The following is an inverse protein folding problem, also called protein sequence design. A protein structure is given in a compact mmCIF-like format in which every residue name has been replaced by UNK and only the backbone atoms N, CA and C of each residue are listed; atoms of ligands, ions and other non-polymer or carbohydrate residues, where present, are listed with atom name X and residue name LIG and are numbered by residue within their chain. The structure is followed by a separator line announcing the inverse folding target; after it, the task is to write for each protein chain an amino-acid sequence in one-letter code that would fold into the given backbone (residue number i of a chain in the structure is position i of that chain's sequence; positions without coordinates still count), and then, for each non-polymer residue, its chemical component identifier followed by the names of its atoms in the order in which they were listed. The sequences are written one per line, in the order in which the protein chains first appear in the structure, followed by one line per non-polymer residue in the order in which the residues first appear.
data_IF_122270932787
#
_entry.id   IF_122270932787
#
_cell.length_a   1.000
_cell.length_b   1.000
_cell.length_c   1.000
_cell.angle_alpha   90.00
_cell.angle_beta   90.00
_cell.angle_gamma   90.00
#
_symmetry.space_group_name_H-M   'P 1'
#
loop_
_entity.id
_entity.type
_entity.pdbx_description
1 polymer ?
#
# COMPACT_ATOMS: atom_id res chain seq x y z
N UNK A 1 0.94 -18.98 48.49
CA UNK A 1 0.90 -17.82 47.99
C UNK A 1 0.52 -17.62 46.46
N UNK A 2 -0.70 -17.95 45.86
CA UNK A 2 -0.62 -17.77 44.29
C UNK A 2 -0.55 -16.32 43.99
N UNK A 3 0.65 -15.86 43.26
CA UNK A 3 0.53 -14.12 42.58
C UNK A 3 -0.31 -14.50 40.97
N UNK A 4 -1.01 -13.77 41.32
CA UNK A 4 -1.69 -13.87 39.95
C UNK A 4 -1.19 -13.17 38.82
N UNK A 5 -0.68 -13.24 37.66
CA UNK A 5 -0.29 -12.58 36.51
C UNK A 5 -1.64 -11.98 35.65
N UNK A 6 -1.60 -10.97 36.34
CA UNK A 6 -2.92 -10.16 35.65
C UNK A 6 -1.99 -8.62 34.34
N UNK A 7 -1.77 -8.86 33.32
CA UNK A 7 -1.44 -8.15 33.10
C UNK A 7 -0.86 -8.42 31.29
N UNK A 8 -1.83 -8.55 30.13
CA UNK A 8 -1.37 -7.93 28.89
C UNK A 8 -2.64 -8.18 27.88
N UNK A 9 -3.84 -7.94 28.56
CA UNK A 9 -5.06 -8.14 27.50
C UNK A 9 -5.42 -6.79 26.99
N UNK A 10 -5.01 -5.25 27.15
CA UNK A 10 -5.42 -4.12 26.69
C UNK A 10 -5.14 -3.53 25.39
N UNK A 11 -3.88 -4.03 24.73
CA UNK A 11 -3.81 -3.39 23.33
C UNK A 11 -3.81 -3.63 22.69
N UNK A 12 -5.08 -5.35 22.41
CA UNK A 12 -5.54 -6.02 21.32
C UNK A 12 -6.40 -5.25 20.83
N UNK A 13 -7.61 -4.66 21.29
CA UNK A 13 -8.92 -4.62 21.22
C UNK A 13 -8.96 -3.53 19.57
N UNK A 14 -8.37 -2.43 19.03
CA UNK A 14 -8.66 -2.06 17.88
C UNK A 14 -8.41 -2.89 16.62
N UNK A 15 -7.61 -3.50 16.39
CA UNK A 15 -7.73 -4.16 15.26
C UNK A 15 -8.20 -5.84 15.23
N UNK A 16 -8.21 -6.24 16.35
CA UNK A 16 -8.97 -7.43 16.94
C UNK A 16 -10.30 -7.33 16.29
N UNK A 17 -10.99 -5.66 17.16
CA UNK A 17 -12.57 -5.53 16.61
C UNK A 17 -12.46 -5.57 15.14
N UNK A 18 -11.79 -4.80 14.39
CA UNK A 18 -12.10 -4.42 13.08
C UNK A 18 -11.73 -5.77 12.56
N UNK A 19 -10.94 -6.67 12.53
CA UNK A 19 -10.78 -8.48 12.29
C UNK A 19 -12.51 -8.99 12.14
N UNK A 20 -13.00 -8.29 13.65
CA UNK A 20 -14.07 -9.47 14.00
C UNK A 20 -15.44 -8.27 12.93
N UNK A 21 -15.50 -7.57 12.57
CA UNK A 21 -16.40 -6.87 12.16
C UNK A 21 -16.52 -6.67 10.98
N UNK A 22 -15.45 -6.42 10.20
CA UNK A 22 -15.14 -5.98 8.95
C UNK A 22 -13.93 -6.96 8.18
N UNK A 23 -14.55 -7.19 6.75
CA UNK A 23 -13.34 -8.05 5.77
C UNK A 23 -12.10 -7.19 5.29
N UNK A 24 -12.00 -5.84 5.07
CA UNK A 24 -10.89 -4.41 5.69
C UNK A 24 -11.20 -3.83 6.12
N UNK A 25 -9.96 -3.43 6.31
CA UNK A 25 -9.47 -2.19 7.05
C UNK A 25 -8.38 -1.52 6.52
N UNK A 26 -8.48 -0.14 6.27
CA UNK A 26 -7.12 0.11 5.44
C UNK A 26 -6.24 1.03 6.21
N UNK A 27 -4.88 0.07 6.79
CA UNK A 27 -3.73 0.67 7.19
C UNK A 27 -2.54 1.62 6.85
N UNK A 28 -2.75 2.60 7.27
CA UNK A 28 -1.37 3.03 6.86
C UNK A 28 -0.53 3.19 7.84
N UNK A 29 1.37 3.13 6.78
CA UNK A 29 2.00 2.84 7.88
C UNK A 29 2.97 4.08 8.13
N UNK A 30 3.08 4.43 9.44
CA UNK A 30 3.96 5.55 9.85
C UNK A 30 5.49 4.92 9.91
N UNK A 31 6.40 5.48 9.26
CA UNK A 31 8.15 5.39 9.06
C UNK A 31 8.58 6.15 9.84
N UNK A 32 9.93 6.26 10.40
CA UNK A 32 10.27 7.34 11.12
C UNK A 32 11.10 8.51 10.32
N UNK A 33 11.61 8.11 8.86
CA UNK A 33 12.52 8.25 8.32
C UNK A 33 11.83 10.02 7.32
N UNK A 34 10.81 9.31 7.04
CA UNK A 34 9.99 10.41 5.94
C UNK A 34 8.96 10.72 6.76
N UNK A 35 8.15 11.22 5.18
CA UNK A 35 7.00 12.37 5.57
C UNK A 35 5.33 11.65 5.08
N UNK A 36 5.29 10.67 5.53
CA UNK A 36 4.56 9.34 5.56
C UNK A 36 2.88 9.62 5.73
N UNK A 37 2.71 10.73 6.16
CA UNK A 37 1.34 12.00 6.09
C UNK A 37 0.39 12.56 4.92
N UNK A 38 1.23 11.99 3.89
CA UNK A 38 0.82 12.61 2.66
C UNK A 38 -0.91 12.05 2.02
N UNK A 39 -1.36 12.50 0.63
CA UNK A 39 -2.48 11.87 0.23
C UNK A 39 -3.60 12.25 1.64
N UNK A 40 -4.10 12.77 2.79
CA UNK A 40 -4.50 12.73 3.32
C UNK A 40 -6.32 12.23 3.52
N UNK A 41 -6.98 12.63 2.11
CA UNK A 41 -8.11 12.11 2.11
C UNK A 41 -8.44 10.75 0.93
N UNK A 42 -6.94 9.99 0.37
CA UNK A 42 -6.60 9.07 0.06
C UNK A 42 -7.68 7.95 0.10
N UNK A 43 -6.96 7.73 1.66
CA UNK A 43 -7.65 6.51 2.34
C UNK A 43 -9.01 6.43 2.63
N UNK A 44 -10.22 7.65 2.43
CA UNK A 44 -11.60 7.73 2.37
C UNK A 44 -12.02 7.66 1.16
N UNK A 45 -11.53 8.33 -0.04
CA UNK A 45 -11.62 8.16 -1.19
C UNK A 45 -11.77 6.40 -1.52
N UNK A 46 -10.62 5.78 -1.47
CA UNK A 46 -10.39 4.48 -1.76
C UNK A 46 -11.19 3.76 -0.59
N UNK A 47 -11.53 3.90 0.23
CA UNK A 47 -12.63 2.99 1.34
C UNK A 47 -14.18 3.01 0.64
N UNK A 48 -14.73 4.71 0.34
CA UNK A 48 -15.80 4.75 0.04
C UNK A 48 -15.77 4.06 -1.77
N UNK A 49 -14.92 4.04 -2.26
CA UNK A 49 -14.97 3.21 -3.37
C UNK A 49 -15.15 1.62 -3.47
N UNK A 50 -14.30 1.50 -2.67
CA UNK A 50 -14.27 -0.39 -2.17
C UNK A 50 -16.02 -0.68 -1.86
N UNK A 51 -16.47 0.32 -1.17
CA UNK A 51 -18.07 0.38 -0.27
C UNK A 51 -18.96 0.45 -1.53
N UNK A 52 -18.55 1.18 -2.58
CA UNK A 52 -19.63 1.44 -3.99
C UNK A 52 -19.29 0.62 -5.07
N UNK A 53 -18.16 -0.27 -5.24
CA UNK A 53 -17.86 -1.22 -5.70
C UNK A 53 -18.33 -2.73 -5.93
N UNK A 54 -17.81 -2.96 -4.66
CA UNK A 54 -17.78 -4.70 -4.01
C UNK A 54 -18.96 -4.74 -2.84
N UNK A 55 -18.91 -6.11 -2.19
CA UNK A 55 -19.80 -6.32 -0.93
C UNK A 55 -18.77 -6.41 0.22
N UNK A 56 -17.60 -5.71 0.20
CA UNK A 56 -16.99 -6.32 1.48
C UNK A 56 -17.34 -5.37 2.73
N UNK A 57 -17.39 -5.77 3.71
CA UNK A 57 -17.46 -5.29 4.84
C UNK A 57 -16.45 -3.74 5.03
N UNK A 58 -16.35 -3.11 4.79
CA UNK A 58 -14.84 -1.85 5.10
C UNK A 58 -15.01 -1.29 6.11
N UNK A 59 -14.01 -1.16 7.17
CA UNK A 59 -13.72 -0.20 7.77
C UNK A 59 -14.11 0.91 7.28
N UNK A 60 -15.04 2.01 8.03
CA UNK A 60 -15.05 3.59 7.49
C UNK A 60 -13.70 4.26 7.62
N UNK A 61 -13.12 3.88 8.78
CA UNK A 61 -12.29 4.27 9.38
C UNK A 61 -10.51 3.80 8.88
N UNK A 62 -9.58 4.39 8.32
CA UNK A 62 -8.13 4.46 7.90
C UNK A 62 -7.51 3.89 9.82
N UNK A 63 -6.67 3.36 9.43
CA UNK A 63 -5.85 3.02 10.85
C UNK A 63 -4.33 3.43 10.53
N UNK A 64 -4.02 3.88 11.34
CA UNK A 64 -2.07 4.54 11.25
C UNK A 64 -1.48 3.40 12.47
N UNK A 65 -0.29 3.20 11.76
CA UNK A 65 0.82 2.33 12.92
C UNK A 65 1.92 2.47 11.70
N UNK A 66 2.38 2.66 13.27
CA UNK A 66 4.25 2.55 13.21
C UNK A 66 4.67 1.65 12.49
N UNK A 67 5.68 1.09 11.46
CA UNK A 67 6.00 0.74 10.90
C UNK A 67 7.32 -0.48 12.15
N UNK A 68 7.53 0.33 12.69
CA UNK A 68 8.04 -0.46 14.01
C UNK A 68 7.34 -1.23 15.26
N UNK A 69 5.41 -0.92 14.74
CA UNK A 69 4.79 -1.80 15.81
C UNK A 69 4.18 -3.06 15.57
N UNK A 70 4.61 -3.88 16.55
CA UNK A 70 4.09 -5.73 15.45
C UNK A 70 2.93 -5.52 15.15
N UNK A 71 1.56 -4.45 16.20
CA UNK A 71 0.16 -4.95 15.29
C UNK A 71 0.17 -4.78 13.66
N UNK A 72 1.28 -4.18 13.22
CA UNK A 72 0.74 -4.03 12.00
C UNK A 72 1.05 -5.46 10.74
N UNK A 73 1.40 -6.73 11.83
CA UNK A 73 1.32 -8.03 11.68
C UNK A 73 0.07 -8.50 11.52
N UNK A 74 -0.98 -8.22 11.88
CA UNK A 74 -2.24 -8.67 11.60
C UNK A 74 -3.39 -7.68 10.75
N UNK A 75 -2.71 -6.21 10.05
CA UNK A 75 -3.70 -5.84 9.08
C UNK A 75 -3.23 -6.22 8.27
N UNK A 76 -4.81 -6.81 7.03
CA UNK A 76 -4.73 -7.45 6.12
C UNK A 76 -4.03 -6.46 4.83
N UNK A 77 -4.43 -5.57 4.78
CA UNK A 77 -2.88 -4.52 3.36
C UNK A 77 -2.87 -3.34 4.52
N UNK A 78 -1.38 -3.36 3.94
CA UNK A 78 -0.57 -2.22 4.56
C UNK A 78 -0.50 -0.99 3.39
N UNK A 79 -0.34 0.31 3.55
CA UNK A 79 -0.09 1.26 2.41
C UNK A 79 0.92 2.09 3.28
N UNK A 80 2.36 2.43 2.20
CA UNK A 80 3.30 3.22 2.40
C UNK A 80 3.57 4.37 1.39
N UNK A 81 3.76 5.46 1.50
CA UNK A 81 3.86 6.86 0.43
C UNK A 81 4.39 7.80 0.92
N UNK A 82 5.44 8.50 0.46
CA UNK A 82 6.01 9.93 0.88
C UNK A 82 6.65 10.77 -0.27
N UNK A 83 7.53 11.81 0.00
CA UNK A 83 8.20 12.35 -0.59
C UNK A 83 9.91 12.48 -0.66
N UNK A 84 9.95 11.65 0.75
CA UNK A 84 11.22 11.98 0.96
C UNK A 84 12.14 11.05 1.09
N UNK A 85 13.37 10.92 1.77
CA UNK A 85 13.99 9.19 2.48
C UNK A 85 12.93 8.15 2.71
N UNK A 86 13.24 7.57 2.21
CA UNK A 86 13.02 6.08 3.04
C UNK A 86 14.08 5.38 3.91
N UNK A 87 14.19 5.40 4.89
CA UNK A 87 15.37 4.48 5.84
C UNK A 87 14.53 4.09 6.80
N UNK A 88 14.43 2.61 6.56
CA UNK A 88 14.12 1.85 8.16
C UNK A 88 15.15 2.25 8.96
N UNK A 89 14.59 1.84 9.76
CA UNK A 89 15.17 1.59 11.60
C UNK A 89 15.44 0.35 11.16
N UNK A 90 15.86 -0.45 12.58
CA UNK A 90 16.36 -2.18 12.55
C UNK A 90 15.04 -2.97 12.69
N UNK A 91 13.92 -1.79 13.49
CA UNK A 91 12.79 -2.63 14.28
C UNK A 91 11.64 -2.45 13.11
N UNK A 92 11.74 -1.92 12.06
CA UNK A 92 10.55 -1.38 11.38
C UNK A 92 11.80 -2.37 9.92
N UNK A 93 12.58 -2.31 9.33
CA UNK A 93 13.44 -3.54 8.45
C UNK A 93 12.79 -4.60 8.95
N UNK A 94 12.67 -5.45 10.45
CA UNK A 94 12.49 -6.12 10.40
C UNK A 94 11.29 -6.95 10.94
N UNK A 95 10.02 -5.56 11.05
CA UNK A 95 8.47 -5.58 10.69
C UNK A 95 8.11 -5.92 9.49
N UNK A 96 8.62 -5.38 8.23
CA UNK A 96 8.48 -5.24 7.13
C UNK A 96 8.51 -6.19 6.93
N UNK A 97 9.68 -7.16 6.58
CA UNK A 97 10.11 -8.45 6.19
C UNK A 97 9.41 -9.57 6.79
N UNK A 98 9.07 -9.45 8.02
CA UNK A 98 8.40 -10.28 8.69
C UNK A 98 6.99 -10.27 8.47
N UNK A 99 6.29 -9.22 8.31
CA UNK A 99 4.96 -9.23 7.55
C UNK A 99 4.91 -9.65 6.44
N UNK A 100 5.74 -8.90 5.41
CA UNK A 100 5.24 -9.77 4.04
C UNK A 100 6.02 -10.86 3.86
N UNK A 101 6.88 -11.33 4.75
CA UNK A 101 7.38 -13.05 4.30
C UNK A 101 5.75 -14.07 5.23
N UNK A 102 4.83 -13.72 6.17
CA UNK A 102 4.14 -14.10 6.72
C UNK A 102 2.37 -14.34 5.69
N UNK A 103 2.55 -13.22 4.60
CA UNK A 103 1.25 -13.24 3.89
C UNK A 103 1.19 -11.85 3.71
N UNK A 104 1.13 -10.93 4.22
CA UNK A 104 1.10 -9.51 4.64
C UNK A 104 1.50 -9.31 3.17
N UNK A 105 0.27 -8.21 2.36
CA UNK A 105 0.45 -6.96 1.54
C UNK A 105 0.55 -5.36 2.05
N UNK A 106 2.29 -5.31 1.00
CA UNK A 106 2.49 -3.71 1.40
C UNK A 106 2.17 -2.85 0.50
N UNK A 107 1.15 -2.07 -0.73
CA UNK A 107 1.29 -1.15 -1.60
C UNK A 107 1.87 0.24 -1.06
N UNK A 108 2.94 0.06 -1.95
CA UNK A 108 3.70 1.02 -1.79
C UNK A 108 4.29 2.30 -3.08
N UNK A 109 3.44 3.48 -2.22
CA UNK A 109 3.70 4.45 -3.91
C UNK A 109 4.26 5.53 -3.47
N UNK A 110 5.00 6.23 -4.46
CA UNK A 110 5.90 7.51 -4.80
C UNK A 110 5.16 8.83 -5.04
N UNK A 111 5.08 9.55 -4.44
CA UNK A 111 4.53 10.55 -4.65
C UNK A 111 5.36 11.42 -5.68
N UNK A 112 6.50 11.77 -6.05
CA UNK A 112 7.20 12.38 -6.62
C UNK A 112 6.90 12.12 -8.26
N UNK A 113 6.28 11.16 -8.52
CA UNK A 113 6.60 10.49 -9.96
C UNK A 113 7.36 10.59 -10.44
N UNK A 114 9.11 9.86 -10.13
CA UNK A 114 10.40 10.08 -10.20
C UNK A 114 10.99 8.86 -9.85
N UNK A 115 11.33 8.07 -10.63
CA UNK A 115 12.29 7.22 -10.71
C UNK A 115 13.28 7.20 -10.69
N UNK A 116 13.93 8.24 -10.43
CA UNK A 116 15.45 8.92 -9.60
C UNK A 116 15.40 9.56 -9.00
N UNK A 117 14.20 10.24 -7.91
CA UNK A 117 13.79 10.54 -6.99
C UNK A 117 14.23 10.03 -5.76
N UNK A 118 14.56 10.97 -5.03
CA UNK A 118 14.78 10.61 -3.68
C UNK A 118 14.27 9.30 -2.68
N UNK A 119 12.89 9.22 -3.04
CA UNK A 119 12.12 8.06 -2.37
C UNK A 119 12.42 6.75 -3.27
N UNK A 120 12.26 7.09 -4.40
CA UNK A 120 12.56 5.92 -5.34
C UNK A 120 13.68 5.23 -4.92
N UNK A 121 14.49 5.81 -5.21
CA UNK A 121 16.18 5.30 -4.78
C UNK A 121 16.00 4.52 -3.54
N UNK A 122 15.83 5.31 -2.41
CA UNK A 122 15.77 5.17 -1.10
C UNK A 122 15.16 3.42 -0.89
N UNK A 123 13.70 3.92 -1.57
CA UNK A 123 13.06 2.61 -1.04
C UNK A 123 13.85 1.33 -1.85
N UNK A 124 13.94 1.33 -2.79
CA UNK A 124 14.58 0.13 -3.57
C UNK A 124 15.62 -0.33 -2.92
N UNK A 125 16.76 0.79 -2.41
CA UNK A 125 17.78 -0.11 -1.81
C UNK A 125 17.17 -0.60 0.10
N UNK A 126 16.07 -0.18 0.38
CA UNK A 126 16.05 -0.46 1.25
C UNK A 126 15.24 -1.92 1.36
N UNK A 127 14.49 -2.27 -0.23
CA UNK A 127 14.09 -3.31 -0.83
C UNK A 127 14.90 -4.40 -1.37
N UNK A 128 16.23 -3.51 -1.67
CA UNK A 128 17.64 -4.32 -2.11
C UNK A 128 18.57 -5.54 -0.55
N UNK A 129 18.39 -4.07 0.65
CA UNK A 129 18.69 -4.63 2.32
C UNK A 129 17.72 -6.30 2.44
N UNK A 130 16.65 -6.03 2.46
CA UNK A 130 15.62 -6.95 2.80
C UNK A 130 15.33 -8.10 2.19
N UNK A 131 15.48 -8.12 1.13
CA UNK A 131 14.90 -9.35 0.35
C UNK A 131 15.83 -9.57 -0.98
N UNK A 132 16.80 -8.88 -0.93
CA UNK A 132 18.12 -9.12 -1.89
C UNK A 132 18.15 -7.97 -3.02
N UNK A 133 18.98 -7.35 -3.46
CA UNK A 133 19.46 -6.84 -4.36
C UNK A 133 18.47 -6.79 -6.29
N UNK A 134 18.05 -8.31 -6.26
CA UNK A 134 16.88 -8.26 -7.23
C UNK A 134 15.82 -8.69 -7.33
N UNK A 135 15.56 -8.60 -5.53
CA UNK A 135 13.99 -8.79 -5.38
C UNK A 135 12.97 -8.14 -5.68
N UNK A 136 13.23 -6.78 -6.01
CA UNK A 136 12.17 -5.86 -6.97
C UNK A 136 12.54 -5.81 -8.17
N UNK A 137 11.22 -6.42 -8.84
CA UNK A 137 11.07 -6.43 -10.33
C UNK A 137 9.58 -6.13 -10.55
N UNK A 138 9.98 -5.46 -12.31
CA UNK A 138 8.79 -5.04 -13.25
C UNK A 138 7.79 -6.08 -12.80
N UNK A 139 6.33 -6.22 -12.97
CA UNK A 139 5.50 -7.00 -13.24
C UNK A 139 4.90 -6.38 -14.51
N UNK A 140 4.59 -8.18 -14.67
CA UNK A 140 4.20 -8.29 -16.17
C UNK A 140 2.84 -8.06 -16.41
N UNK A 141 2.22 -7.14 -17.67
CA UNK A 141 0.91 -6.63 -17.57
C UNK A 141 0.19 -7.70 -17.33
N UNK A 142 -0.02 -9.39 -17.74
CA UNK A 142 -0.56 -10.38 -17.66
C UNK A 142 -0.68 -10.55 -16.30
N UNK A 143 0.38 -9.90 -15.01
CA UNK A 143 -0.04 -10.42 -13.63
C UNK A 143 -1.53 -10.22 -13.11
N UNK A 144 -1.95 -11.25 -12.42
CA UNK A 144 -3.28 -11.52 -11.60
C UNK A 144 -3.68 -9.20 -11.34
N UNK A 145 -2.93 -9.13 -10.14
CA UNK A 145 -3.49 -8.22 -10.01
C UNK A 145 -4.34 -6.94 -10.71
N UNK A 146 -3.73 -6.69 -12.53
CA UNK A 146 -4.55 -5.96 -13.47
C UNK A 146 -6.31 -6.52 -13.82
N UNK A 147 -5.97 -7.86 -13.26
CA UNK A 147 -7.66 -8.33 -13.27
C UNK A 147 -8.22 -9.28 -12.16
N UNK A 148 -8.15 -8.33 -11.25
CA UNK A 148 -8.28 -9.29 -9.71
C UNK A 148 -9.94 -8.92 -9.45
N UNK A 149 -10.96 -7.66 -9.70
CA UNK A 149 -12.13 -7.65 -9.89
C UNK A 149 -12.25 -6.65 -11.38
N UNK A 150 -11.50 -5.97 -11.32
CA UNK A 150 -11.73 -4.71 -12.89
C UNK A 150 -10.53 -5.62 -13.86
N UNK A 151 -10.81 -5.35 -15.27
CA UNK A 151 -9.91 -5.99 -16.48
C UNK A 151 -9.41 -4.79 -16.67
N UNK A 152 -7.56 -4.73 -16.62
CA UNK A 152 -6.63 -3.74 -17.22
C UNK A 152 -5.72 -4.88 -17.87
N UNK A 153 -5.30 -4.12 -18.80
CA UNK A 153 -3.86 -4.40 -19.81
C UNK A 153 -2.73 -4.15 -19.43
N UNK A 154 -2.76 -3.74 -18.27
CA UNK A 154 -1.70 -2.93 -17.32
C UNK A 154 -1.64 -1.50 -16.75
N UNK A 155 -0.86 -1.22 -16.12
CA UNK A 155 -1.27 -0.20 -14.60
C UNK A 155 -1.99 0.85 -15.68
N UNK A 156 -3.30 2.00 -15.43
CA UNK A 156 -3.81 2.63 -15.79
C UNK A 156 -2.68 3.89 -15.47
N UNK A 157 -2.87 4.68 -16.33
CA UNK A 157 -1.69 6.00 -16.52
C UNK A 157 -2.43 7.28 -15.41
N UNK A 158 -1.70 8.24 -14.71
CA UNK A 158 -1.95 9.10 -13.49
C UNK A 158 -2.82 10.30 -14.52
N UNK A 159 -3.16 11.03 -13.99
CA UNK A 159 -3.18 12.38 -14.65
C UNK A 159 -1.82 13.45 -14.40
N UNK A 160 -1.27 12.66 -13.23
CA UNK A 160 0.06 13.68 -13.16
C UNK A 160 0.99 13.10 -14.01
N UNK A 161 1.15 11.54 -14.51
CA UNK A 161 2.13 10.99 -15.52
C UNK A 161 1.66 12.16 -17.23
N UNK A 162 0.25 11.91 -17.29
CA UNK A 162 -0.14 12.65 -18.54
C UNK A 162 0.25 14.09 -18.40
N UNK A 163 0.37 14.60 -17.79
CA UNK A 163 0.94 16.44 -17.72
C UNK A 163 2.36 16.52 -17.48
N UNK A 164 2.81 15.69 -17.61
CA UNK A 164 4.81 15.71 -17.73
C UNK A 164 4.76 15.90 -16.32
N UNK A 165 4.53 15.37 -15.21
CA UNK A 165 5.15 15.88 -13.43
C UNK A 165 6.26 14.60 -13.66
N UNK A 166 6.85 14.74 -12.15
CA UNK A 166 8.35 14.30 -11.67
C UNK A 166 9.08 14.09 -12.78
N UNK A 167 8.97 13.10 -13.65
CA UNK A 167 10.62 12.74 -14.37
C UNK A 167 9.45 12.63 -16.02
N UNK A 168 8.71 13.38 -16.55
CA UNK A 168 7.94 14.00 -17.26
C UNK A 168 7.59 12.37 -18.85
N UNK A 169 7.95 11.49 -17.79
CA UNK A 169 7.26 9.84 -18.56
C UNK A 169 6.27 9.39 -18.08
N UNK A 170 5.85 8.31 -19.22
CA UNK A 170 4.56 7.57 -18.87
C UNK A 170 4.67 6.67 -18.46
N UNK A 171 5.00 5.50 -17.80
CA UNK A 171 5.25 4.24 -16.76
C UNK A 171 4.48 3.57 -17.07
N UNK A 172 4.64 2.25 -17.87
CA UNK A 172 3.78 1.17 -18.71
C UNK A 172 3.75 -0.02 -17.65
N UNK A 173 4.35 0.06 -16.11
CA UNK A 173 4.80 -0.92 -15.51
C UNK A 173 4.64 -0.53 -14.10
N UNK A 174 4.37 -1.60 -12.95
CA UNK A 174 4.49 -1.47 -11.80
C UNK A 174 5.78 -2.46 -11.31
N UNK A 175 6.54 -1.92 -10.18
CA UNK A 175 7.35 -3.09 -9.90
C UNK A 175 6.69 -3.84 -8.71
N UNK A 176 7.24 -5.16 -8.06
CA UNK A 176 7.11 -5.93 -7.00
C UNK A 176 7.82 -7.01 -6.54
N UNK A 177 7.75 -7.17 -5.28
CA UNK A 177 8.38 -8.59 -4.68
C UNK A 177 7.09 -9.58 -4.10
N UNK A 178 7.91 -10.68 -5.04
CA UNK A 178 6.76 -11.87 -4.94
C UNK A 178 7.96 -13.15 -4.33
N UNK A 179 7.18 -13.35 -2.90
CA UNK A 179 7.15 -14.05 -2.19
C UNK A 179 6.21 -15.17 -2.39
N UNK A 180 7.29 -16.68 -2.69
CA UNK A 180 6.45 -17.76 -2.41
C UNK A 180 5.49 -17.76 -3.65
N UNK A 181 5.59 -17.30 -4.63
CA UNK A 181 4.57 -17.31 -5.54
C UNK A 181 3.54 -15.94 -5.69
N UNK A 182 3.64 -15.29 -4.14
CA UNK A 182 2.65 -14.36 -4.69
C UNK A 182 3.08 -12.52 -3.86
N UNK A 183 2.25 -11.89 -4.90
CA UNK A 183 3.32 -10.73 -4.61
C UNK A 183 2.82 -9.77 -3.18
N UNK A 184 3.75 -9.80 -2.39
CA UNK A 184 3.85 -9.57 -0.92
C UNK A 184 4.28 -7.53 -0.85
N UNK A 185 5.04 -7.00 -1.58
CA UNK A 185 4.83 -5.68 -1.99
C UNK A 185 4.53 -5.42 -3.85
N UNK A 186 3.63 -4.38 -3.73
CA UNK A 186 3.83 -3.41 -4.56
C UNK A 186 4.25 -2.38 -4.63
N UNK A 187 5.04 -1.84 -5.69
CA UNK A 187 5.49 -0.58 -5.45
C UNK A 187 5.11 0.57 -6.99
N UNK A 188 4.80 1.33 -6.79
CA UNK A 188 4.54 2.21 -7.71
C UNK A 188 4.99 3.52 -8.11
N UNK A 189 5.38 4.08 -8.95
CA UNK A 189 5.79 5.10 -8.90
C UNK A 189 5.25 6.63 -9.93
N UNK A 190 3.82 5.80 -10.14
CA UNK A 190 2.75 6.35 -10.45
C UNK A 190 2.37 7.87 -9.91
N UNK A 191 2.31 7.94 -8.57
CA UNK A 191 1.16 8.98 -7.90
C UNK A 191 0.16 8.63 -7.95
N UNK A 192 -0.28 7.12 -7.76
CA UNK A 192 -2.08 6.91 -7.34
C UNK A 192 -2.45 7.55 -6.05
N UNK A 193 -1.43 7.56 -5.26
CA UNK A 193 -2.51 8.28 -3.88
C UNK A 193 -2.74 9.73 -3.90
N UNK A 194 -2.07 10.19 -4.60
CA UNK A 194 -2.48 12.08 -5.07
C UNK A 194 -3.37 11.82 -5.95
N UNK A 195 -3.71 10.98 -6.84
CA UNK A 195 -4.83 10.55 -7.62
C UNK A 195 -5.94 10.38 -6.97
N UNK A 196 -6.25 9.19 -5.75
CA UNK A 196 -7.05 9.05 -5.04
C UNK A 196 -7.04 9.95 -4.12
N UNK A 197 -6.49 10.84 -3.89
CA UNK A 197 -6.43 11.65 -3.04
C UNK A 197 -8.06 12.77 -3.56
N UNK A 198 -7.90 13.05 -5.12
CA UNK A 198 -9.18 13.65 -5.51
C UNK A 198 -10.20 12.72 -5.80
N UNK A 199 -11.19 12.39 -5.31
CA UNK A 199 -12.41 11.98 -5.25
C UNK A 199 -12.61 11.67 -7.12
N UNK A 200 -12.44 10.66 -8.12
CA UNK A 200 -13.05 10.85 -9.53
C UNK A 200 -14.27 11.81 -9.62
N UNK A 201 -15.53 11.81 -8.69
CA UNK A 201 -16.45 12.46 -8.65
C UNK A 201 -16.45 14.05 -9.19
N UNK A 202 -15.16 14.48 -8.86
CA UNK A 202 -14.86 15.71 -9.17
C UNK A 202 -14.24 16.03 -11.29
N UNK A 203 -14.71 14.80 -12.21
CA UNK A 203 -14.13 14.40 -12.96
C UNK A 203 -12.97 15.24 -13.55
N UNK A 204 -11.78 14.57 -13.15
CA UNK A 204 -10.73 14.27 -13.45
C UNK A 204 -10.52 13.28 -14.06
N UNK A 205 -9.50 14.09 -15.02
CA UNK A 205 -8.80 13.30 -16.22
C UNK A 205 -8.28 11.72 -15.85
N UNK A 206 -8.86 10.17 -16.22
CA UNK A 206 -8.72 9.31 -15.89
C UNK A 206 -8.72 8.99 -14.63
N UNK A 207 -9.55 9.41 -13.79
CA UNK A 207 -9.49 9.71 -12.09
C UNK A 207 -10.51 8.13 -12.04
N UNK A 208 -11.27 7.72 -12.71
CA UNK A 208 -11.97 6.52 -12.62
C UNK A 208 -11.72 5.40 -12.95
N UNK A 209 -10.91 5.17 -13.43
CA UNK A 209 -9.75 4.01 -13.72
C UNK A 209 -8.77 4.11 -12.88
N UNK A 210 -8.51 5.16 -12.52
CA UNK A 210 -7.72 4.69 -11.30
C UNK A 210 -8.03 4.31 -9.99
N UNK A 211 -9.09 4.93 -10.08
CA UNK A 211 -10.11 4.47 -8.86
C UNK A 211 -10.28 2.99 -9.02
N UNK A 212 -11.09 2.45 -9.83
CA UNK A 212 -10.88 1.21 -10.29
C UNK A 212 -9.89 0.53 -9.67
N UNK A 213 -8.57 0.73 -10.53
CA UNK A 213 -7.69 0.07 -10.30
C UNK A 213 -6.72 -0.29 -8.67
N UNK A 214 -7.15 0.90 -7.47
CA UNK A 214 -6.93 0.68 -6.25
C UNK A 214 -7.97 0.12 -5.91
N UNK A 215 -9.29 -0.28 -6.31
CA UNK A 215 -10.00 -1.84 -5.57
C UNK A 215 -9.56 -2.95 -5.90
N UNK A 216 -8.52 -3.04 -7.22
CA UNK A 216 -7.86 -4.34 -8.07
C UNK A 216 -6.97 -4.66 -6.83
N UNK A 217 -6.48 -3.18 -6.36
CA UNK A 217 -5.03 -4.01 -5.64
C UNK A 217 -5.68 -3.97 -4.21
N UNK A 218 -6.77 -3.82 -3.22
CA UNK A 218 -7.16 -4.53 -2.33
C UNK A 218 -8.19 -5.57 -2.70
N UNK A 219 -8.62 -6.15 -3.75
CA UNK A 219 -9.09 -7.34 -3.81
C UNK A 219 -7.74 -8.74 -4.30
N UNK A 220 -6.75 -8.24 -4.78
CA UNK A 220 -5.63 -8.60 -4.75
C UNK A 220 -5.64 -9.18 -3.70
N UNK A 221 -4.69 -8.21 -2.67
CA UNK A 221 -4.20 -8.27 -1.64
C UNK A 221 -5.05 -9.54 -0.46
N UNK A 222 -6.33 -9.12 -0.65
CA UNK A 222 -7.49 -9.98 0.25
C UNK A 222 -7.32 -11.54 -0.49
N UNK A 223 -7.02 -11.46 -1.81
CA UNK A 223 -7.31 -13.19 -2.38
C UNK A 223 -6.18 -14.27 -2.85
N UNK A 224 -4.96 -13.16 -2.46
CA UNK A 224 -4.00 -13.84 -2.79
C UNK A 224 -2.89 -14.88 -1.92
#
# INVERSE_FOLDING_TARGET
MIGAAAGAALARAPLARAAADYDFWFTRLKYDSGDWDVDQRMPANLITSLIDYTHLRVDPKEHVLALADPKMLAAPFCYLAGHKLVEFNPDERRNFERYVRNGGFVFVDDCNHDIDGLFAKSFEAQMAKIFGAKALKKLPNKHPIYRSFFVFDGPPATGFELNGWGDDLVHDYLKGIEIDGRLGVLYSNKDYGCEWDYDWRNKRFLAEDNTKFGVNIVMYALNA
#
